data_IF_085086977126
#
_entry.id   IF_085086977126
#
_cell.length_a   1.000
_cell.length_b   1.000
_cell.length_c   1.000
_cell.angle_alpha   90.00
_cell.angle_beta   90.00
_cell.angle_gamma   90.00
#
_symmetry.space_group_name_H-M   'P 1'
#
loop_
_entity.id
_entity.type
_entity.pdbx_description
1 polymer ?
#
# COMPACT_ATOMS: atom_id res chain seq x y z
N UNK A 1 15.81 -15.69 1.07
CA UNK A 1 15.08 -15.70 2.18
C UNK A 1 14.47 -14.66 2.05
N UNK A 2 12.81 -14.44 2.36
CA UNK A 2 12.11 -12.99 2.05
C UNK A 2 12.16 -11.99 3.64
N UNK A 3 12.47 -11.33 3.68
CA UNK A 3 12.15 -10.43 4.99
C UNK A 3 11.13 -9.52 4.68
N UNK A 4 10.34 -8.99 5.73
CA UNK A 4 9.44 -7.88 5.20
C UNK A 4 9.48 -7.26 7.01
N UNK A 5 9.25 -5.80 6.43
CA UNK A 5 9.13 -4.83 7.88
C UNK A 5 7.96 -4.15 7.33
N UNK A 6 7.01 -3.50 8.72
CA UNK A 6 5.74 -2.75 8.49
C UNK A 6 5.82 -2.47 10.04
N UNK A 7 5.17 -1.20 10.16
CA UNK A 7 4.49 -0.63 12.15
C UNK A 7 3.72 0.41 11.43
N UNK A 8 2.45 0.77 12.63
CA UNK A 8 1.71 1.64 12.02
C UNK A 8 2.05 3.17 12.40
N UNK A 9 3.32 3.72 12.17
CA UNK A 9 3.71 4.64 12.49
C UNK A 9 5.03 4.78 11.82
N UNK A 10 5.45 6.41 11.50
CA UNK A 10 6.60 6.92 10.31
C UNK A 10 8.00 5.61 10.47
N UNK A 11 8.51 5.70 9.00
CA UNK A 11 7.66 6.27 8.11
C UNK A 11 6.78 5.13 6.96
N UNK A 12 6.49 4.47 8.13
CA UNK A 12 5.29 3.21 7.39
C UNK A 12 4.19 3.69 6.46
N UNK A 13 3.56 4.12 8.02
CA UNK A 13 2.02 5.55 7.60
C UNK A 13 2.45 7.22 7.35
N UNK A 14 2.03 6.99 6.11
CA UNK A 14 1.60 8.87 6.05
C UNK A 14 0.19 8.90 5.61
N UNK A 15 -0.49 10.17 6.63
CA UNK A 15 -1.81 10.55 6.49
C UNK A 15 -1.18 11.99 5.40
N UNK A 16 -2.39 11.96 3.95
CA UNK A 16 -1.74 14.04 3.55
C UNK A 16 -3.25 13.99 2.92
N UNK A 17 -3.75 14.84 3.67
CA UNK A 17 -5.28 15.18 3.10
C UNK A 17 -6.54 13.71 3.37
N UNK A 18 -7.24 13.74 2.74
CA UNK A 18 -8.09 12.51 2.68
C UNK A 18 -7.71 11.19 2.37
N UNK A 19 -6.05 10.66 2.28
CA UNK A 19 -5.55 9.63 1.98
C UNK A 19 -4.50 9.19 2.99
N UNK A 20 -4.51 7.73 3.22
CA UNK A 20 -3.97 7.16 4.36
C UNK A 20 -2.66 6.21 3.25
N UNK A 21 -1.57 6.52 3.29
CA UNK A 21 -0.37 5.51 2.39
C UNK A 21 0.33 4.70 3.81
N UNK A 22 0.23 3.29 3.27
CA UNK A 22 0.72 2.06 3.76
C UNK A 22 2.02 1.27 3.23
N UNK A 23 3.31 1.73 3.46
CA UNK A 23 4.32 1.05 3.21
C UNK A 23 4.67 -0.10 3.84
N UNK A 24 4.89 -1.15 2.86
CA UNK A 24 5.85 -2.16 3.41
C UNK A 24 6.99 -2.39 2.73
N UNK A 25 8.12 -2.63 3.32
CA UNK A 25 9.50 -2.80 2.91
C UNK A 25 9.89 -4.24 2.82
N UNK A 26 10.79 -4.31 1.78
CA UNK A 26 11.04 -5.80 1.52
C UNK A 26 12.20 -6.12 1.12
N UNK A 27 12.61 -7.02 1.71
CA UNK A 27 14.30 -7.26 1.05
C UNK A 27 14.52 -8.99 1.12
N UNK A 28 15.38 -9.49 -0.06
CA UNK A 28 15.62 -10.57 -0.24
C UNK A 28 16.14 -11.05 -1.24
N UNK A 29 16.21 -12.46 -2.11
CA UNK A 29 16.79 -12.56 -3.28
C UNK A 29 15.86 -12.72 -4.22
N UNK A 30 14.40 -13.22 -3.87
CA UNK A 30 13.27 -13.56 -4.57
C UNK A 30 12.39 -12.49 -4.32
N UNK A 31 12.29 -11.08 -4.82
CA UNK A 31 11.15 -10.28 -4.71
C UNK A 31 9.90 -10.27 -5.04
N UNK A 32 8.82 -10.32 -4.42
CA UNK A 32 7.68 -10.59 -5.01
C UNK A 32 7.43 -9.52 -6.45
N UNK A 33 6.92 -10.27 -7.74
CA UNK A 33 6.30 -9.09 -8.76
C UNK A 33 5.34 -8.28 -8.88
N UNK A 34 4.28 -8.54 -7.45
CA UNK A 34 2.89 -8.07 -7.06
C UNK A 34 2.85 -7.88 -5.19
N UNK A 35 2.28 -6.80 -4.79
CA UNK A 35 1.62 -7.12 -3.33
C UNK A 35 0.29 -6.27 -3.18
N UNK A 36 -0.57 -7.35 -2.63
CA UNK A 36 -1.61 -6.61 -2.58
C UNK A 36 -2.39 -5.88 -1.15
N UNK A 37 -2.52 -4.82 -0.99
CA UNK A 37 -2.92 -4.37 0.49
C UNK A 37 -4.65 -5.09 0.84
N UNK A 38 -4.43 -5.66 1.52
CA UNK A 38 -6.20 -6.19 1.95
C UNK A 38 -6.48 -4.99 3.43
N UNK A 39 -7.87 -4.54 3.00
CA UNK A 39 -8.49 -3.64 4.17
C UNK A 39 -10.01 -3.93 4.22
N UNK A 40 -10.74 -3.31 5.33
CA UNK A 40 -12.01 -3.63 5.55
C UNK A 40 -12.29 -2.32 5.43
N UNK A 41 -13.59 -1.72 4.96
CA UNK A 41 -14.07 -0.73 4.97
C UNK A 41 -15.70 -1.22 5.51
N UNK A 42 -16.19 -0.91 6.16
CA UNK A 42 -18.46 -1.15 6.72
C UNK A 42 -18.20 -2.85 6.47
N UNK A 43 -17.41 -3.42 6.88
CA UNK A 43 -17.34 -4.54 7.00
C UNK A 43 -17.30 -5.36 5.32
N UNK A 44 -16.84 -4.59 4.44
CA UNK A 44 -16.61 -5.23 3.23
C UNK A 44 -14.36 -5.38 2.53
N UNK A 45 -14.43 -6.49 2.54
CA UNK A 45 -13.41 -6.65 1.94
C UNK A 45 -12.56 -5.92 0.75
N UNK A 46 -11.78 -5.07 0.91
CA UNK A 46 -10.88 -3.88 -0.02
C UNK A 46 -9.15 -4.97 -0.59
N UNK A 47 -9.07 -5.05 -1.89
CA UNK A 47 -8.03 -5.97 -2.64
C UNK A 47 -7.33 -4.63 -3.14
N UNK A 48 -6.23 -3.88 -2.60
CA UNK A 48 -5.87 -2.83 -2.95
C UNK A 48 -4.22 -3.06 -3.59
N UNK A 49 -4.12 -2.79 -5.02
CA UNK A 49 -2.65 -2.86 -5.34
C UNK A 49 -1.73 -2.33 -4.57
N UNK A 50 -0.38 -2.31 -4.33
CA UNK A 50 0.54 -1.96 -3.90
C UNK A 50 1.54 -1.24 -5.06
N UNK A 51 1.94 -0.19 -5.05
CA UNK A 51 3.03 0.32 -5.92
C UNK A 51 4.39 0.06 -5.31
N UNK A 52 5.26 -0.69 -6.38
CA UNK A 52 6.51 -0.78 -6.03
C UNK A 52 7.54 0.72 -6.32
N UNK A 53 7.92 1.50 -4.93
CA UNK A 53 8.16 2.99 -4.91
C UNK A 53 9.73 2.95 -5.86
N UNK A 54 9.87 3.34 -6.87
CA UNK A 54 11.10 3.38 -7.89
C UNK A 54 12.46 4.32 -6.86
N UNK A 55 12.72 4.80 -5.52
CA UNK A 55 13.77 5.03 -4.44
C UNK A 55 13.81 3.99 -2.81
N UNK A 56 14.74 3.67 -3.05
CA UNK A 56 14.91 2.50 -2.29
C UNK A 56 14.66 3.36 -1.20
N UNK A 57 14.57 2.84 0.27
CA UNK A 57 14.48 3.41 1.63
C UNK A 57 15.83 3.41 2.49
N UNK A 58 16.01 2.08 1.78
CA UNK A 58 17.76 1.84 2.58
C UNK A 58 18.06 0.99 1.38
N UNK A 59 19.39 0.97 1.21
CA UNK A 59 19.77 -0.58 0.62
C UNK A 59 19.83 -1.73 0.45
N UNK A 60 19.62 -2.33 -0.50
CA UNK A 60 19.05 -3.64 0.15
C UNK A 60 17.33 -4.19 -0.03
N UNK A 61 17.04 -2.61 0.46
CA UNK A 61 15.18 -2.95 0.46
C UNK A 61 14.71 -2.09 -0.60
N UNK A 62 13.49 -2.59 -0.81
CA UNK A 62 12.63 -2.04 -1.59
C UNK A 62 11.44 -1.70 -1.32
N UNK A 63 10.37 -0.67 -1.61
CA UNK A 63 9.76 -0.17 -0.93
C UNK A 63 8.56 -0.51 -1.65
N UNK A 64 6.78 -0.79 -0.93
CA UNK A 64 5.92 -0.91 -2.03
C UNK A 64 4.86 0.07 -1.14
N UNK A 65 3.95 0.79 -1.65
CA UNK A 65 3.15 2.08 -1.09
C UNK A 65 2.04 1.39 -1.67
N UNK A 66 0.87 0.87 -0.57
CA UNK A 66 -0.70 1.15 -0.89
C UNK A 66 -1.35 2.48 -0.13
N UNK A 67 -2.28 2.98 -1.18
CA UNK A 67 -3.39 4.01 -1.12
C UNK A 67 -4.21 3.34 -0.35
N UNK A 68 -4.98 4.28 1.25
CA UNK A 68 -6.80 4.15 1.06
C UNK A 68 -7.20 5.24 1.10
N UNK A 69 -8.20 5.66 0.36
CA UNK A 69 -8.74 6.65 0.39
C UNK A 69 -9.98 7.01 1.29
N UNK A 70 -9.81 8.04 2.26
CA UNK A 70 -11.17 8.52 3.53
C UNK A 70 -12.11 8.54 2.86
N UNK A 71 -12.45 9.34 1.53
CA UNK A 71 -13.50 9.54 0.95
C UNK A 71 -13.87 8.07 -0.27
N UNK A 72 -14.82 7.77 0.04
CA UNK A 72 -15.95 6.36 -0.80
C UNK A 72 -15.44 7.37 -2.36
N UNK A 73 -14.97 6.09 -3.32
CA UNK A 73 -14.95 6.68 -4.75
C UNK A 73 -16.56 6.85 -5.20
N UNK A 74 -16.64 7.77 -5.69
CA UNK A 74 -17.88 8.16 -6.52
C UNK A 74 -18.10 6.74 -7.41
N UNK A 75 -19.29 6.35 -7.07
CA UNK A 75 -19.92 5.20 -7.98
C UNK A 75 -19.87 5.83 -9.61
N UNK A 76 -19.14 5.16 -10.62
CA UNK A 76 -19.13 5.36 -12.11
C UNK A 76 -20.52 6.10 -11.94
N UNK A 77 -20.67 7.22 -13.18
CA UNK A 77 -22.10 8.00 -13.40
C UNK A 77 -22.25 6.89 -14.46
N UNK A 78 -24.10 5.86 -14.12
CA UNK A 78 -24.56 5.37 -15.26
C UNK A 78 -24.69 5.87 -16.64
N UNK A 79 -24.19 5.04 -17.20
CA UNK A 79 -24.12 5.78 -18.73
C UNK A 79 -25.20 4.84 -18.82
N UNK A 80 -26.43 5.89 -19.05
CA UNK A 80 -27.78 6.48 -19.97
C UNK A 80 -27.71 6.09 -21.59
#
# INVERSE_FOLDING_TARGET
>A
MLKAWHLPVAPFIKVQQDRLFITLWLSGESLPQRITLRAEEDNEELSLPMQRLRRAPQPGVVAWRGEISRQRPAAPPLQL
#
